data_IF_268966164418
#
_entry.id   IF_268966164418
#
_cell.length_a   1.000
_cell.length_b   1.000
_cell.length_c   1.000
_cell.angle_alpha   90.00
_cell.angle_beta   90.00
_cell.angle_gamma   90.00
#
_symmetry.space_group_name_H-M   'P 1'
#
loop_
_entity.id
_entity.type
_entity.pdbx_description
1 polymer ?
#
# COMPACT_ATOMS: atom_id res chain seq x y z
N UNK A 1 -12.01 -7.72 4.05
CA UNK A 1 -10.80 -7.99 4.86
C UNK A 1 -10.59 -6.59 6.01
N UNK A 2 -9.27 -6.59 6.86
CA UNK A 2 -9.92 -5.86 7.62
C UNK A 2 -8.79 -5.23 8.37
N UNK A 3 -8.85 -3.80 8.89
CA UNK A 3 -7.13 -3.53 9.72
C UNK A 3 -7.19 -4.77 11.15
N UNK A 4 -5.51 -4.71 11.56
CA UNK A 4 -5.58 -5.52 12.91
C UNK A 4 -6.69 -5.08 14.06
N UNK A 5 -7.24 -3.55 13.98
CA UNK A 5 -8.22 -3.39 14.72
C UNK A 5 -9.77 -4.04 14.56
N UNK A 6 -9.87 -4.80 13.17
CA UNK A 6 -10.85 -5.23 13.21
C UNK A 6 -12.01 -4.45 12.77
N UNK A 7 -11.52 -3.03 11.92
CA UNK A 7 -12.29 -2.40 10.92
C UNK A 7 -12.10 -2.59 9.88
N UNK A 8 -13.36 -2.65 8.70
CA UNK A 8 -12.99 -2.83 7.58
C UNK A 8 -11.75 -1.93 6.56
N UNK A 9 -11.12 -2.84 5.61
CA UNK A 9 -10.53 -1.73 4.82
C UNK A 9 -11.33 -1.40 3.63
N UNK A 10 -11.33 -0.41 3.11
CA UNK A 10 -12.17 0.22 2.28
C UNK A 10 -10.92 1.10 1.62
N UNK A 11 -11.27 0.81 0.14
CA UNK A 11 -10.50 1.59 -1.22
C UNK A 11 -10.36 3.42 -0.54
N UNK A 12 -9.25 3.72 -0.60
CA UNK A 12 -8.94 5.15 -0.64
C UNK A 12 -8.89 5.64 1.27
N UNK A 13 -8.54 4.54 1.93
CA UNK A 13 -8.88 5.13 3.40
C UNK A 13 -6.97 6.01 3.29
N UNK A 14 -7.38 6.18 4.59
CA UNK A 14 -5.67 7.23 4.73
C UNK A 14 -5.61 6.15 6.44
N UNK A 15 -3.79 5.75 5.72
CA UNK A 15 -3.29 5.14 6.93
C UNK A 15 -2.08 5.72 7.40
N UNK A 16 -1.35 5.40 8.50
CA UNK A 16 -0.46 5.82 8.64
C UNK A 16 0.74 4.27 8.65
N UNK A 17 1.75 4.40 8.01
CA UNK A 17 2.66 3.23 7.67
C UNK A 17 3.53 3.45 8.65
N UNK A 18 4.26 2.11 9.31
CA UNK A 18 5.57 2.29 9.80
C UNK A 18 6.36 2.89 8.92
N UNK A 19 7.74 3.62 9.22
CA UNK A 19 8.81 3.72 8.66
C UNK A 19 10.29 3.76 9.84
N UNK A 20 11.31 3.31 9.06
CA UNK A 20 12.48 4.04 10.13
C UNK A 20 12.28 5.36 10.67
N UNK A 21 12.27 5.35 12.19
CA UNK A 21 12.08 6.38 12.64
C UNK A 21 10.73 7.31 13.00
N UNK A 22 9.91 6.24 12.78
CA UNK A 22 8.34 6.75 12.87
C UNK A 22 7.10 6.21 11.90
N UNK A 23 6.28 7.14 11.34
CA UNK A 23 5.33 6.56 10.40
C UNK A 23 5.13 7.40 9.27
N UNK A 24 4.69 7.44 8.15
CA UNK A 24 4.02 7.86 7.39
C UNK A 24 2.89 8.25 7.02
N UNK A 25 2.09 9.12 6.24
CA UNK A 25 1.03 8.73 6.19
C UNK A 25 0.83 8.70 4.25
N UNK A 26 -0.08 7.24 4.33
CA UNK A 26 -0.48 6.86 2.62
C UNK A 26 -1.85 6.57 2.86
N UNK A 27 -2.45 6.15 1.50
CA UNK A 27 -3.72 5.94 1.64
C UNK A 27 -3.55 4.57 0.84
N UNK A 28 -4.86 3.72 1.06
CA UNK A 28 -5.09 2.25 0.50
C UNK A 28 -5.73 2.38 -0.66
N UNK A 29 -4.97 1.81 -2.08
CA UNK A 29 -4.93 2.36 -3.26
C UNK A 29 -5.28 0.71 -3.67
N UNK A 30 -4.78 -0.64 -3.70
CA UNK A 30 -5.45 -1.64 -4.51
C UNK A 30 -5.65 -2.93 -2.83
N UNK A 31 -6.37 -3.90 -3.11
CA UNK A 31 -6.89 -4.76 -2.03
C UNK A 31 -6.52 -5.67 -2.63
N UNK A 32 -5.47 -6.90 -1.92
CA UNK A 32 -5.32 -8.58 -2.20
C UNK A 32 -5.79 -8.97 -2.34
N UNK A 33 -7.10 -8.90 -1.36
CA UNK A 33 -7.88 -10.18 -1.19
C UNK A 33 -8.87 -10.67 -2.81
N UNK A 34 -9.22 -9.24 -3.00
CA UNK A 34 -10.08 -8.81 -4.95
C UNK A 34 -9.10 -8.55 -6.26
N UNK A 35 -8.38 -7.73 -5.65
CA UNK A 35 -7.94 -6.95 -6.72
C UNK A 35 -8.62 -5.50 -7.03
N UNK A 36 -9.40 -5.55 -6.62
CA UNK A 36 -9.92 -4.24 -6.35
C UNK A 36 -9.01 -3.01 -6.02
N UNK A 37 -9.16 -1.90 -7.07
CA UNK A 37 -8.51 -0.56 -6.97
C UNK A 37 -8.65 0.20 -7.49
N UNK A 38 -7.82 1.55 -6.81
CA UNK A 38 -8.26 2.99 -7.06
C UNK A 38 -7.62 3.48 -8.53
N UNK A 39 -8.41 4.41 -9.30
CA UNK A 39 -7.39 4.59 -10.47
C UNK A 39 -5.96 5.23 -9.98
N UNK A 40 -4.63 4.12 -10.67
CA UNK A 40 -3.61 4.54 -10.11
C UNK A 40 -2.90 4.20 -11.38
N UNK A 41 -1.31 4.54 -11.61
CA UNK A 41 -0.72 4.19 -12.66
C UNK A 41 -0.50 3.06 -13.28
N UNK A 42 -1.49 3.17 -14.68
CA UNK A 42 -1.72 1.75 -15.74
C UNK A 42 -0.38 0.66 -15.78
N UNK A 43 1.03 1.41 -15.79
CA UNK A 43 2.33 0.35 -16.11
C UNK A 43 2.23 -0.38 -14.54
N UNK A 44 2.57 0.50 -13.32
CA UNK A 44 2.45 0.14 -12.13
C UNK A 44 1.55 -1.53 -11.97
N UNK A 45 0.27 -1.18 -12.44
CA UNK A 45 -1.19 -2.02 -12.26
C UNK A 45 -1.06 -3.41 -12.73
N UNK A 46 -0.49 -2.97 -14.55
CA UNK A 46 -0.68 -3.93 -15.19
C UNK A 46 0.86 -4.95 -14.67
N UNK A 47 1.48 -4.75 -13.92
CA UNK A 47 2.61 -5.37 -13.50
C UNK A 47 2.30 -6.44 -12.65
N UNK A 48 1.30 -5.56 -11.01
CA UNK A 48 0.77 -6.26 -10.21
C UNK A 48 -0.05 -7.10 -10.39
N UNK A 49 -0.66 -7.08 -11.59
CA UNK A 49 -2.11 -7.64 -12.54
C UNK A 49 -1.64 -8.97 -13.00
N UNK A 50 -0.48 -8.57 -13.55
CA UNK A 50 0.18 -9.94 -14.80
C UNK A 50 0.84 -10.89 -13.95
N UNK A 51 1.78 -10.54 -13.15
CA UNK A 51 2.89 -10.88 -12.30
C UNK A 51 2.30 -11.60 -10.64
N UNK A 52 0.89 -11.32 -10.46
CA UNK A 52 0.06 -11.57 -9.32
C UNK A 52 0.86 -11.38 -8.20
N UNK A 53 1.51 -10.17 -8.32
CA UNK A 53 2.68 -9.92 -6.85
C UNK A 53 2.36 -9.45 -5.55
N UNK A 54 0.75 -8.82 -5.69
CA UNK A 54 -0.25 -8.63 -4.46
C UNK A 54 -0.60 -9.60 -3.80
N UNK A 55 -0.37 -10.27 -2.40
CA UNK A 55 -0.41 -11.59 -1.92
C UNK A 55 -2.26 -11.08 -1.08
N UNK A 56 -2.85 -12.60 -1.22
CA UNK A 56 -4.15 -11.57 -0.14
C UNK A 56 -3.76 -11.72 1.12
N UNK A 57 -4.90 -10.96 2.10
CA UNK A 57 -4.20 -9.87 3.38
C UNK A 57 -3.32 -9.15 3.16
N UNK A 58 -2.63 -8.82 1.66
CA UNK A 58 -2.29 -7.41 2.06
C UNK A 58 -2.57 -6.28 0.85
N UNK A 59 -1.92 -5.20 0.77
CA UNK A 59 -2.38 -4.44 0.18
C UNK A 59 -1.30 -3.52 -0.08
N UNK A 60 -1.85 -2.44 -1.85
CA UNK A 60 -1.11 -1.61 -2.38
C UNK A 60 -1.20 -0.22 -1.45
N UNK A 61 -0.08 0.51 -0.90
CA UNK A 61 -0.11 1.91 -0.27
C UNK A 61 0.31 2.70 -1.24
N UNK A 62 -0.22 3.84 -1.51
CA UNK A 62 0.13 5.58 -1.81
C UNK A 62 0.51 6.49 -0.82
N UNK A 63 1.87 6.56 -0.55
CA UNK A 63 2.22 7.61 -0.05
C UNK A 63 1.43 9.00 -0.50
N UNK A 64 0.99 9.32 0.55
CA UNK A 64 0.45 11.01 0.30
C UNK A 64 1.69 12.07 0.16
N UNK A 65 2.68 11.86 1.14
CA UNK A 65 3.68 13.00 1.13
C UNK A 65 5.20 12.47 0.37
N UNK A 66 6.15 13.03 0.65
CA UNK A 66 7.25 12.42 -0.58
C UNK A 66 7.25 10.67 0.17
N UNK A 67 7.88 9.54 -0.80
CA UNK A 67 8.30 8.60 -0.54
C UNK A 67 9.38 8.21 0.06
N UNK A 68 9.27 7.82 1.68
CA UNK A 68 10.60 7.22 2.40
C UNK A 68 11.63 6.68 2.06
N UNK A 69 10.93 6.10 1.09
CA UNK A 69 11.96 5.21 0.28
C UNK A 69 12.40 5.46 -1.27
N UNK A 70 12.13 6.62 -2.01
CA UNK A 70 12.64 7.22 -2.81
C UNK A 70 13.96 7.23 -3.69
N UNK A 71 14.85 7.01 -2.27
CA UNK A 71 16.42 6.41 -2.50
C UNK A 71 16.83 5.12 -2.53
N UNK A 72 15.49 4.13 -2.12
CA UNK A 72 15.53 2.69 -2.34
C UNK A 72 16.21 2.19 -3.85
N UNK A 73 17.02 1.17 -4.21
CA UNK A 73 17.19 0.69 -5.52
C UNK A 73 15.61 0.56 -6.27
N UNK A 74 15.31 1.31 -7.23
CA UNK A 74 13.96 0.94 -7.85
C UNK A 74 13.86 -0.68 -8.07
N UNK A 75 14.87 -1.54 -8.11
CA UNK A 75 14.33 -3.04 -8.45
C UNK A 75 14.15 -4.01 -7.65
N UNK A 76 14.09 -3.01 -6.71
CA UNK A 76 13.61 -3.76 -5.03
C UNK A 76 12.49 -3.11 -4.52
N UNK A 77 12.23 -1.43 -4.78
CA UNK A 77 11.40 -0.50 -4.37
C UNK A 77 10.35 -0.70 -6.04
N UNK A 78 8.82 -0.46 -5.04
CA UNK A 78 8.20 -0.31 -6.30
C UNK A 78 7.94 0.93 -7.42
N UNK A 79 7.65 1.17 -8.43
CA UNK A 79 8.17 2.68 -9.51
C UNK A 79 6.66 3.59 -8.90
N UNK A 80 7.25 4.89 -8.55
CA UNK A 80 6.66 5.94 -7.82
C UNK A 80 6.21 5.79 -6.33
N UNK A 81 5.29 6.07 -6.07
CA UNK A 81 5.01 6.20 -4.54
C UNK A 81 4.07 5.21 -4.10
N UNK A 82 4.34 3.80 -4.53
CA UNK A 82 4.11 2.85 -4.39
C UNK A 82 4.46 1.64 -3.18
N UNK A 83 3.64 0.95 -2.26
CA UNK A 83 4.50 0.24 -1.13
C UNK A 83 3.87 -1.05 -1.31
N UNK A 84 4.00 -2.27 -1.11
CA UNK A 84 3.26 -3.66 -1.00
C UNK A 84 3.62 -3.41 0.60
N UNK A 85 2.24 -3.50 1.84
CA UNK A 85 1.99 -3.93 2.61
C UNK A 85 1.14 -5.17 3.39
N UNK A 86 1.40 -5.97 4.08
CA UNK A 86 0.86 -6.78 4.97
C UNK A 86 -0.19 -6.01 6.26
N UNK A 87 -1.77 -5.91 6.28
CA UNK A 87 -2.55 -5.66 6.85
C UNK A 87 -2.30 -6.15 8.67
N UNK A 88 -1.14 -5.59 9.25
CA UNK A 88 -1.10 -5.61 10.34
C UNK A 88 -0.49 -4.52 11.31
N UNK A 89 0.33 -4.53 12.47
CA UNK A 89 0.34 -3.70 12.96
C UNK A 89 1.18 -2.12 12.74
N UNK A 90 1.75 -2.37 12.06
CA UNK A 90 2.66 -1.82 11.48
C UNK A 90 1.65 -0.70 9.72
N UNK A 91 0.68 -1.07 10.24
CA UNK A 91 -0.19 -0.01 9.27
C UNK A 91 -1.76 0.28 10.30
N UNK A 92 -2.07 1.23 10.53
CA UNK A 92 -2.87 2.13 11.20
C UNK A 92 -4.05 2.95 10.44
N UNK A 93 -5.21 2.56 11.22
CA UNK A 93 -5.85 3.62 10.68
C UNK A 93 -6.09 5.23 11.04
N UNK A 94 -5.58 6.23 9.87
CA UNK A 94 -5.57 7.56 10.18
C UNK A 94 -6.67 8.33 10.40
N UNK A 95 -7.48 8.54 11.51
CA UNK A 95 -8.38 8.61 11.99
C UNK A 95 -8.53 10.02 12.92
#
# INVERSE_FOLDING_TARGET
MQYHDGILVKLGDRVRAAIPGGTAPARIVMLGDTYEHLEIDPKFLSWVKRDRVLEPGHVVLEWIEENPFAHEDPKYAPVGNYMFSPLDSAVTRDV
#
